data_IF_875205225686
#
_entry.id   IF_875205225686
#
_cell.length_a   1.000
_cell.length_b   1.000
_cell.length_c   1.000
_cell.angle_alpha   90.00
_cell.angle_beta   90.00
_cell.angle_gamma   90.00
#
_symmetry.space_group_name_H-M   'P 1'
#
loop_
_entity.id
_entity.type
_entity.pdbx_description
1 polymer ?
#
# COMPACT_ATOMS: atom_id res chain seq x y z
N UNK A 1 14.29 -11.96 -12.30
CA UNK A 1 15.31 -11.36 -12.97
C UNK A 1 15.44 -9.82 -12.40
N UNK A 2 16.12 -9.03 -12.03
CA UNK A 2 16.44 -7.85 -12.16
C UNK A 2 15.23 -7.21 -12.80
N UNK A 3 15.47 -5.14 -12.89
CA UNK A 3 14.76 -4.32 -13.58
C UNK A 3 15.33 -3.98 -15.37
N UNK A 4 16.95 -4.63 -14.99
CA UNK A 4 17.57 -4.86 -16.67
C UNK A 4 17.34 -6.04 -17.38
N UNK A 5 16.71 -7.09 -16.67
CA UNK A 5 16.46 -8.34 -17.37
C UNK A 5 17.78 -9.70 -16.65
N UNK A 6 18.69 -9.07 -15.35
CA UNK A 6 19.38 -10.08 -15.49
C UNK A 6 18.99 -10.63 -14.54
N UNK A 7 19.14 -12.36 -14.55
CA UNK A 7 19.10 -13.55 -13.77
C UNK A 7 19.47 -13.13 -12.61
N UNK A 8 18.79 -13.14 -11.50
CA UNK A 8 19.23 -12.81 -9.27
C UNK A 8 18.98 -14.09 -9.00
N UNK A 9 17.65 -14.68 -9.26
CA UNK A 9 17.43 -15.89 -8.09
C UNK A 9 16.00 -16.42 -9.32
N UNK A 10 15.74 -17.32 -8.73
CA UNK A 10 14.70 -18.27 -9.21
C UNK A 10 13.86 -19.12 -8.36
N UNK A 11 12.35 -19.69 -8.97
CA UNK A 11 11.26 -20.05 -8.27
C UNK A 11 10.75 -21.67 -8.67
N UNK A 12 10.85 -22.12 -7.91
CA UNK A 12 10.80 -24.04 -8.54
C UNK A 12 9.01 -24.02 -8.44
N UNK A 13 8.29 -24.58 -8.83
CA UNK A 13 7.28 -25.33 -8.81
C UNK A 13 7.40 -27.02 -8.48
N UNK A 14 6.96 -27.86 -7.10
CA UNK A 14 6.87 -28.82 -7.21
C UNK A 14 5.84 -29.57 -7.72
N UNK A 15 6.59 -30.61 -8.50
CA UNK A 15 5.58 -31.44 -9.79
C UNK A 15 5.10 -32.48 -9.57
N UNK A 16 5.57 -33.13 -8.22
CA UNK A 16 4.26 -34.01 -7.56
C UNK A 16 4.33 -33.79 -5.62
N UNK A 17 3.37 -33.96 -5.41
CA UNK A 17 2.85 -33.19 -3.76
C UNK A 17 3.59 -34.30 -2.80
N UNK A 18 4.41 -33.77 -2.28
CA UNK A 18 5.63 -34.18 -1.18
C UNK A 18 5.03 -33.68 0.12
N UNK A 19 4.67 -34.51 1.33
CA UNK A 19 4.04 -34.15 2.14
C UNK A 19 5.25 -33.51 3.21
N UNK A 20 5.16 -32.19 3.27
CA UNK A 20 5.87 -31.24 4.32
C UNK A 20 6.71 -30.35 3.12
N UNK A 21 6.21 -30.38 1.92
CA UNK A 21 6.93 -29.65 1.20
C UNK A 21 6.56 -28.57 0.47
N UNK A 22 6.63 -26.99 0.28
CA UNK A 22 5.70 -26.25 -0.26
C UNK A 22 5.58 -26.32 -1.43
N UNK A 23 4.40 -26.28 -2.28
CA UNK A 23 3.86 -26.35 -3.96
C UNK A 23 4.82 -25.46 -4.67
N UNK A 24 5.47 -24.53 -3.73
CA UNK A 24 6.63 -23.18 -4.57
C UNK A 24 7.66 -23.16 -4.04
N UNK A 25 8.70 -23.07 -4.35
CA UNK A 25 10.00 -22.60 -3.65
C UNK A 25 10.53 -21.76 -3.80
N UNK A 26 10.75 -20.23 -3.56
CA UNK A 26 11.78 -18.84 -3.90
C UNK A 26 13.19 -19.32 -3.68
N UNK A 27 14.01 -18.60 -4.30
CA UNK A 27 15.60 -18.56 -3.95
C UNK A 27 15.50 -17.69 -2.59
N UNK A 28 16.32 -17.91 -1.59
CA UNK A 28 16.47 -17.51 -0.44
C UNK A 28 16.99 -15.63 -0.57
N UNK A 29 17.01 -14.97 0.18
CA UNK A 29 17.59 -13.52 -0.07
C UNK A 29 18.76 -13.77 -0.33
N UNK A 30 19.71 -12.86 -0.96
CA UNK A 30 21.01 -13.05 -1.79
C UNK A 30 21.22 -11.39 -1.84
N UNK A 31 23.16 -10.94 -1.94
CA UNK A 31 23.68 -10.11 -2.24
C UNK A 31 23.03 -9.51 -3.54
N UNK A 32 22.28 -10.16 -4.50
CA UNK A 32 21.85 -9.82 -5.60
C UNK A 32 20.59 -10.12 -6.13
N UNK A 33 19.78 -10.92 -4.95
CA UNK A 33 18.37 -10.73 -4.97
C UNK A 33 17.61 -10.13 -3.65
N UNK A 34 17.19 -9.17 -3.50
CA UNK A 34 16.20 -8.99 -2.62
C UNK A 34 14.58 -8.94 -2.79
N UNK A 35 13.69 -9.41 -2.20
CA UNK A 35 12.16 -9.35 -2.23
C UNK A 35 11.47 -8.70 -2.16
N UNK A 36 11.96 -8.03 -0.93
CA UNK A 36 11.25 -6.61 -0.66
C UNK A 36 11.73 -5.07 -1.56
N UNK A 37 12.76 -5.75 -2.40
CA UNK A 37 13.12 -5.09 -3.90
C UNK A 37 12.64 -5.27 -4.95
N UNK A 38 12.38 -6.66 -5.14
CA UNK A 38 12.51 -7.25 -6.72
C UNK A 38 10.38 -7.22 -6.96
N UNK A 39 10.33 -7.01 -8.07
CA UNK A 39 8.87 -7.57 -8.79
C UNK A 39 9.04 -8.33 -9.76
N UNK A 40 8.42 -9.40 -10.08
CA UNK A 40 8.34 -10.01 -11.12
C UNK A 40 8.23 -9.54 -12.14
N UNK A 41 8.52 -10.54 -13.38
CA UNK A 41 8.19 -9.58 -14.64
C UNK A 41 8.37 -8.37 -15.12
N UNK A 42 8.90 -7.44 -13.95
CA UNK A 42 8.59 -5.94 -14.07
C UNK A 42 9.89 -5.74 -15.58
N UNK A 43 11.01 -6.38 -15.61
CA UNK A 43 11.40 -5.82 -16.59
C UNK A 43 10.89 -5.82 -18.27
N UNK A 44 10.27 -6.94 -18.18
CA UNK A 44 9.45 -7.40 -19.73
C UNK A 44 8.06 -6.23 -19.63
N UNK A 45 7.35 -6.30 -18.37
CA UNK A 45 5.88 -5.92 -18.36
C UNK A 45 6.20 -4.15 -18.59
N UNK A 46 7.60 -3.70 -18.12
CA UNK A 46 8.04 -2.13 -18.34
C UNK A 46 7.47 -1.47 -19.18
N UNK A 47 7.60 -2.39 -20.70
CA UNK A 47 7.47 -1.07 -22.03
C UNK A 47 5.43 -1.11 -22.23
N UNK A 48 4.79 -2.50 -21.77
CA UNK A 48 3.40 -2.26 -21.63
C UNK A 48 2.48 -1.62 -20.59
N UNK A 49 3.27 -1.29 -19.29
CA UNK A 49 2.89 -0.76 -18.53
C UNK A 49 2.98 0.48 -18.91
N UNK A 50 3.82 1.21 -19.32
CA UNK A 50 3.66 2.44 -20.38
C UNK A 50 3.25 2.45 -21.49
N UNK A 51 2.93 1.44 -22.04
CA UNK A 51 1.59 1.40 -23.31
C UNK A 51 0.20 1.96 -22.74
N UNK A 52 0.32 1.00 -21.70
CA UNK A 52 -1.49 0.46 -21.13
C UNK A 52 -1.51 1.94 -20.29
N UNK A 53 -0.63 2.70 -19.64
CA UNK A 53 -0.82 3.53 -18.18
C UNK A 53 -0.91 2.76 -17.09
N UNK A 54 -0.69 1.50 -17.17
CA UNK A 54 -1.81 0.62 -15.69
C UNK A 54 -0.69 -0.33 -15.88
N UNK A 55 -0.22 -0.92 -14.79
CA UNK A 55 -0.16 -2.21 -14.26
C UNK A 55 -0.62 -3.36 -13.43
N UNK A 56 -0.86 -4.39 -13.68
CA UNK A 56 -1.72 -5.37 -12.87
C UNK A 56 -0.88 -6.44 -11.58
N UNK A 57 -0.91 -5.84 -10.45
CA UNK A 57 -0.26 -7.02 -9.25
C UNK A 57 -0.79 -7.93 -8.80
N UNK A 58 -0.25 -9.11 -8.76
CA UNK A 58 -0.53 -10.02 -8.90
C UNK A 58 0.06 -10.74 -7.28
N UNK A 59 0.01 -11.80 -6.18
CA UNK A 59 0.66 -11.70 -5.51
C UNK A 59 1.52 -13.35 -5.62
N UNK A 60 1.50 -14.07 -6.99
CA UNK A 60 2.58 -15.02 -7.70
C UNK A 60 3.08 -14.73 -8.55
N UNK A 61 4.04 -15.71 -9.09
CA UNK A 61 4.83 -15.56 -10.34
C UNK A 61 3.93 -16.40 -11.53
N UNK A 62 2.98 -17.37 -10.71
CA UNK A 62 2.00 -18.22 -11.44
C UNK A 62 0.93 -17.62 -12.41
N UNK A 63 0.53 -16.70 -11.24
CA UNK A 63 -1.10 -15.84 -12.08
C UNK A 63 -0.08 -15.06 -13.24
N UNK A 64 0.97 -14.29 -12.67
CA UNK A 64 1.65 -13.78 -13.58
C UNK A 64 1.87 -14.01 -15.09
N UNK A 65 2.11 -15.31 -15.18
CA UNK A 65 2.46 -16.00 -16.14
C UNK A 65 0.79 -16.39 -16.87
N UNK A 66 -0.15 -16.57 -16.77
CA UNK A 66 -1.46 -17.11 -16.97
C UNK A 66 -2.15 -15.68 -17.49
N UNK A 67 -1.71 -14.81 -16.16
CA UNK A 67 -2.89 -12.95 -16.88
C UNK A 67 -1.68 -12.61 -17.92
N UNK A 68 -0.38 -12.86 -18.25
CA UNK A 68 0.35 -13.00 -19.40
C UNK A 68 -0.05 -13.83 -20.70
N UNK A 69 0.00 -14.93 -20.73
CA UNK A 69 -0.92 -15.77 -21.40
C UNK A 69 -1.91 -15.56 -22.28
N UNK A 70 -2.61 -14.95 -21.02
CA UNK A 70 -4.32 -14.62 -20.65
C UNK A 70 -4.47 -13.04 -21.77
N UNK A 71 -3.04 -12.46 -22.11
CA UNK A 71 -3.54 -10.99 -23.25
C UNK A 71 -3.33 -9.98 -22.10
N UNK A 72 -3.00 -10.08 -20.79
CA UNK A 72 -2.61 -9.12 -20.04
C UNK A 72 -1.01 -9.04 -19.89
N UNK A 73 -0.30 -8.10 -20.45
CA UNK A 73 1.52 -7.98 -20.52
C UNK A 73 1.94 -7.43 -19.66
N UNK A 74 1.64 -6.21 -19.06
CA UNK A 74 1.92 -5.57 -18.28
C UNK A 74 1.01 -6.09 -16.69
N UNK A 75 1.23 -7.41 -16.15
CA UNK A 75 1.57 -7.84 -15.29
C UNK A 75 2.38 -8.03 -14.39
N UNK A 76 2.91 -8.43 -13.43
CA UNK A 76 3.48 -7.90 -12.04
C UNK A 76 3.25 -8.80 -11.22
N UNK A 77 4.33 -9.28 -10.31
CA UNK A 77 3.83 -9.66 -8.73
C UNK A 77 4.94 -9.49 -7.56
N UNK A 78 4.29 -9.58 -6.33
CA UNK A 78 5.59 -9.98 -5.24
C UNK A 78 5.75 -11.59 -5.06
N UNK A 79 6.84 -11.55 -4.45
CA UNK A 79 7.58 -13.07 -4.55
C UNK A 79 7.55 -14.01 -3.38
N UNK A 80 6.12 -14.15 -2.89
CA UNK A 80 6.32 -14.58 -1.92
C UNK A 80 6.00 -13.56 -0.59
N UNK A 81 6.06 -12.38 -0.70
CA UNK A 81 5.93 -11.46 0.76
C UNK A 81 4.78 -10.07 0.24
N UNK A 82 4.56 -9.59 1.49
CA UNK A 82 3.61 -8.58 1.02
C UNK A 82 4.09 -7.23 0.47
N UNK A 83 3.39 -6.74 -0.12
CA UNK A 83 3.62 -5.53 -1.06
C UNK A 83 4.55 -4.76 -0.12
N UNK A 84 5.56 -4.12 -0.29
CA UNK A 84 6.49 -3.39 0.24
C UNK A 84 6.22 -2.05 -0.13
N UNK A 85 6.61 -0.49 0.51
CA UNK A 85 6.86 0.41 0.32
C UNK A 85 7.88 1.04 -0.87
N UNK A 86 9.32 0.16 -0.77
CA UNK A 86 9.91 0.04 -1.86
C UNK A 86 9.51 -0.50 -3.37
N UNK A 87 8.71 -1.28 -3.33
CA UNK A 87 8.22 -1.69 -4.54
C UNK A 87 6.97 -0.97 -5.20
N UNK A 88 6.61 -0.02 -4.01
CA UNK A 88 5.36 0.81 -4.58
C UNK A 88 5.81 2.17 -5.34
N UNK A 89 6.86 2.42 -4.41
CA UNK A 89 7.57 3.27 -4.95
C UNK A 89 8.35 2.90 -6.39
N UNK A 90 9.10 2.03 -6.48
CA UNK A 90 9.03 1.12 -8.18
C UNK A 90 8.48 1.49 -9.11
N UNK A 91 6.39 1.40 -8.66
CA UNK A 91 5.66 0.97 -9.46
C UNK A 91 5.27 2.71 -9.60
N UNK A 92 4.94 3.40 -8.88
CA UNK A 92 4.91 4.55 -8.51
C UNK A 92 5.70 5.45 -10.19
N UNK A 93 6.91 5.03 -9.54
CA UNK A 93 8.06 5.86 -10.67
C UNK A 93 7.89 5.52 -12.14
N UNK A 94 6.98 4.30 -12.56
CA UNK A 94 6.74 4.10 -13.76
C UNK A 94 5.06 4.09 -14.41
N UNK A 95 4.23 4.17 -13.18
CA UNK A 95 2.93 4.38 -13.80
C UNK A 95 1.90 4.55 -12.73
N UNK A 96 1.06 5.52 -12.71
CA UNK A 96 0.03 5.92 -11.67
C UNK A 96 -0.89 5.38 -11.74
N UNK A 97 -1.71 4.29 -12.69
CA UNK A 97 -2.73 3.47 -12.43
C UNK A 97 -2.23 1.97 -12.08
N UNK A 98 -2.74 1.22 -10.64
CA UNK A 98 -2.93 0.00 -10.25
C UNK A 98 -3.59 -0.65 -10.67
N UNK A 99 -4.07 -2.04 -11.12
CA UNK A 99 -5.01 -2.78 -10.50
C UNK A 99 -4.64 -4.15 -9.59
N UNK A 100 -4.81 -4.18 -8.33
CA UNK A 100 -4.85 -5.02 -7.70
C UNK A 100 -5.61 -6.47 -8.17
N UNK A 101 -5.35 -7.49 -8.37
CA UNK A 101 -5.45 -9.12 -9.15
C UNK A 101 -4.92 -9.69 -7.72
N UNK A 102 -5.65 -9.97 -6.46
CA UNK A 102 -5.49 -11.20 -5.25
C UNK A 102 -6.18 -12.19 -5.57
N UNK A 103 -5.92 -13.23 -4.99
CA UNK A 103 -7.04 -14.53 -4.05
C UNK A 103 -8.24 -14.42 -3.42
N UNK A 104 -9.34 -14.55 -3.96
CA UNK A 104 -10.47 -14.46 -3.46
C UNK A 104 -10.44 -15.08 -2.08
N UNK A 105 -9.42 -15.81 -1.18
CA UNK A 105 -9.38 -15.99 0.12
C UNK A 105 -9.26 -14.45 1.09
N UNK A 106 -9.30 -14.99 2.29
CA UNK A 106 -9.41 -13.85 3.49
C UNK A 106 -8.35 -13.25 3.05
N UNK A 107 -7.09 -13.96 3.23
CA UNK A 107 -5.46 -13.56 3.30
C UNK A 107 -5.02 -12.59 2.25
N UNK A 108 -5.47 -13.11 0.44
CA UNK A 108 -5.45 -12.03 -0.28
C UNK A 108 -6.45 -11.19 0.08
N UNK A 109 -7.69 -10.92 0.05
CA UNK A 109 -8.34 -9.74 0.60
C UNK A 109 -7.73 -8.72 1.63
N UNK A 110 -7.12 -9.56 2.94
CA UNK A 110 -6.26 -8.62 3.68
C UNK A 110 -5.43 -8.25 3.52
N UNK A 111 -4.56 -8.74 2.39
CA UNK A 111 -3.27 -8.44 1.71
C UNK A 111 -3.50 -7.59 0.69
N UNK A 112 -4.71 -7.49 -0.19
CA UNK A 112 -5.31 -6.56 -0.75
C UNK A 112 -5.45 -5.01 -0.18
N UNK A 113 -5.78 -4.78 0.92
CA UNK A 113 -6.36 -4.05 1.33
C UNK A 113 -5.27 -3.16 1.94
N UNK A 114 -3.88 -4.23 2.28
CA UNK A 114 -2.87 -3.75 2.86
C UNK A 114 -1.82 -2.72 1.67
N UNK A 115 -2.17 -3.64 0.43
CA UNK A 115 -1.43 -3.20 -0.43
C UNK A 115 -1.89 -1.79 -1.02
N UNK A 116 -3.23 -1.52 -1.02
CA UNK A 116 -4.16 -0.55 -2.15
C UNK A 116 -3.56 0.49 -0.53
N UNK A 117 -3.61 0.45 0.72
CA UNK A 117 -3.18 1.48 1.16
C UNK A 117 -1.47 1.93 1.23
N UNK A 118 -0.39 1.38 1.29
CA UNK A 118 0.96 1.34 0.71
C UNK A 118 1.19 1.96 -0.67
N UNK A 119 0.10 1.82 -1.75
CA UNK A 119 0.58 2.51 -2.97
C UNK A 119 -0.87 3.98 -3.53
N UNK A 120 -1.40 3.89 -2.64
CA UNK A 120 -2.26 5.31 -2.29
C UNK A 120 -1.26 6.18 -1.32
N UNK A 121 -0.48 5.76 -0.68
CA UNK A 121 0.16 6.68 0.41
C UNK A 121 1.83 7.45 -0.74
N UNK A 122 2.13 6.11 -1.40
CA UNK A 122 3.15 7.00 -2.85
C UNK A 122 2.35 7.60 -3.90
N UNK A 123 1.06 7.64 -3.86
CA UNK A 123 0.49 8.34 -4.62
C UNK A 123 -0.18 7.36 -6.10
N UNK A 124 0.24 6.39 -5.92
CA UNK A 124 -0.43 5.54 -7.34
C UNK A 124 -2.76 5.45 -7.01
N UNK A 125 -3.10 5.73 -8.19
CA UNK A 125 -4.12 5.14 -8.38
C UNK A 125 -4.66 4.41 -8.26
N UNK A 126 -5.51 3.54 -7.36
CA UNK A 126 -5.79 2.13 -6.93
C UNK A 126 -6.88 1.72 -7.61
N UNK A 127 -6.85 0.17 -7.89
CA UNK A 127 -8.13 -0.46 -8.33
C UNK A 127 -8.19 -1.80 -7.74
N UNK A 128 -9.26 -2.74 -7.59
CA UNK A 128 -9.22 -3.98 -7.31
C UNK A 128 -10.43 -4.21 -8.01
N UNK A 129 -9.51 -5.34 -8.73
CA UNK A 129 -9.86 -6.93 -9.42
C UNK A 129 -10.30 -8.03 -8.85
N UNK A 130 -11.80 -8.26 -8.09
CA UNK A 130 -11.99 -8.83 -7.36
C UNK A 130 -12.25 -10.06 -7.67
N UNK A 131 -11.33 -11.33 -7.37
CA UNK A 131 -11.61 -12.53 -7.74
C UNK A 131 -13.36 -13.18 -7.23
N UNK A 132 -13.56 -14.47 -7.95
CA UNK A 132 -14.70 -14.94 -7.48
C UNK A 132 -14.56 -15.69 -6.02
N UNK A 133 -15.53 -16.11 -5.19
CA UNK A 133 -14.65 -16.79 -4.43
C UNK A 133 -14.29 -18.51 -5.00
N UNK A 134 -13.26 -18.86 -4.87
CA UNK A 134 -12.82 -20.27 -4.27
C UNK A 134 -11.78 -19.90 -5.42
N UNK A 135 -11.34 -19.05 -6.05
CA UNK A 135 -10.67 -18.76 -7.42
C UNK A 135 -9.64 -18.08 -7.44
N UNK A 136 -8.37 -18.79 -8.13
CA UNK A 136 -7.31 -17.99 -8.01
C UNK A 136 -7.62 -17.33 -9.56
N UNK A 137 -6.51 -16.26 -9.97
CA UNK A 137 -6.26 -15.71 -11.54
C UNK A 137 -6.24 -16.99 -12.44
N UNK A 138 -5.37 -17.80 -12.13
CA UNK A 138 -4.87 -19.04 -13.08
C UNK A 138 -6.05 -19.92 -13.52
N UNK A 139 -6.89 -20.26 -11.97
CA UNK A 139 -7.47 -21.43 -12.19
C UNK A 139 -8.62 -20.80 -13.04
N UNK A 140 -8.70 -19.35 -12.54
CA UNK A 140 -10.35 -18.50 -13.32
C UNK A 140 -9.97 -18.61 -14.94
N UNK A 141 -8.71 -18.45 -15.34
CA UNK A 141 -7.99 -18.15 -16.56
C UNK A 141 -8.07 -19.28 -17.24
N UNK A 142 -8.09 -20.31 -16.50
CA UNK A 142 -7.75 -21.69 -17.34
C UNK A 142 -9.63 -22.55 -17.34
N UNK A 143 -10.50 -22.22 -16.42
CA UNK A 143 -11.74 -22.70 -16.41
C UNK A 143 -12.78 -21.57 -17.58
N UNK A 144 -12.52 -20.53 -17.39
CA UNK A 144 -13.36 -19.41 -17.86
C UNK A 144 -12.13 -18.55 -19.42
N UNK A 145 -11.62 -18.74 -19.69
CA UNK A 145 -10.69 -18.25 -20.55
C UNK A 145 -10.24 -16.99 -20.58
N UNK A 146 -8.99 -16.52 -21.13
CA UNK A 146 -8.24 -15.35 -20.82
C UNK A 146 -9.89 -14.04 -21.93
N UNK A 147 -10.43 -14.06 -22.41
CA UNK A 147 -11.71 -13.07 -22.91
C UNK A 147 -12.50 -12.58 -21.70
N UNK A 148 -12.99 -13.78 -20.87
CA UNK A 148 -13.56 -13.49 -19.72
C UNK A 148 -13.11 -12.70 -18.41
N UNK A 149 -11.45 -13.68 -18.19
CA UNK A 149 -10.48 -12.72 -17.40
C UNK A 149 -10.60 -10.99 -16.88
N UNK A 150 -10.04 -10.99 -18.83
CA UNK A 150 -9.92 -9.53 -18.92
C UNK A 150 -11.44 -8.61 -18.93
N UNK A 151 -12.78 -9.09 -19.11
CA UNK A 151 -13.57 -8.65 -19.30
C UNK A 151 -14.37 -8.51 -18.01
N UNK A 152 -14.42 -9.61 -17.22
CA UNK A 152 -15.41 -9.35 -15.91
C UNK A 152 -14.53 -10.14 -14.80
N UNK A 153 -13.41 -9.62 -15.01
CA UNK A 153 -12.25 -9.32 -13.61
C UNK A 153 -11.17 -8.01 -13.82
N UNK A 154 -10.66 -7.67 -15.06
CA UNK A 154 -9.94 -7.01 -15.09
C UNK A 154 -10.39 -5.10 -15.42
N UNK A 155 -10.96 -5.30 -16.30
CA UNK A 155 -12.29 -4.15 -16.62
C UNK A 155 -13.45 -3.75 -15.83
N UNK A 156 -13.48 -4.88 -14.95
CA UNK A 156 -14.46 -4.69 -14.22
C UNK A 156 -14.19 -4.13 -12.77
N UNK A 157 -12.69 -3.87 -12.61
CA UNK A 157 -11.70 -3.40 -11.18
C UNK A 157 -12.68 -2.43 -11.03
N UNK A 158 -12.96 -2.87 -9.17
CA UNK A 158 -13.57 -1.82 -8.20
C UNK A 158 -12.44 -0.57 -8.11
N UNK A 159 -13.18 0.89 -7.69
CA UNK A 159 -12.16 1.93 -6.95
C UNK A 159 -11.74 1.47 -5.74
N UNK A 160 -10.77 2.09 -5.34
CA UNK A 160 -10.63 1.85 -3.69
C UNK A 160 -11.76 1.78 -2.65
N UNK A 161 -12.45 3.05 -2.83
CA UNK A 161 -13.53 3.25 -1.95
C UNK A 161 -14.72 2.01 -2.18
N UNK A 162 -15.14 1.71 -3.04
CA UNK A 162 -16.28 0.48 -3.66
C UNK A 162 -15.89 -0.71 -3.21
N UNK A 163 -14.57 -0.97 -3.41
CA UNK A 163 -13.80 -2.37 -1.98
C UNK A 163 -13.60 -2.12 -1.00
N UNK A 164 -13.45 -0.86 -0.11
CA UNK A 164 -13.52 -0.49 0.81
C UNK A 164 -15.24 -0.68 1.68
N UNK A 165 -15.89 -0.49 1.35
CA UNK A 165 -17.24 -0.09 1.42
C UNK A 165 -17.11 -1.86 1.22
N UNK A 166 -17.20 -2.80 0.80
CA UNK A 166 -17.39 -4.17 0.61
C UNK A 166 -16.30 -4.83 2.02
N UNK A 167 -15.33 -4.55 1.98
CA UNK A 167 -14.46 -4.81 2.97
C UNK A 167 -15.07 -4.88 4.31
N UNK A 168 -15.09 -3.26 4.57
CA UNK A 168 -16.11 -3.02 5.87
C UNK A 168 -17.52 -3.88 6.20
N UNK A 169 -17.91 -3.82 5.51
CA UNK A 169 -19.31 -4.93 5.23
C UNK A 169 -18.64 -6.36 6.24
N UNK A 170 -17.58 -6.69 5.49
CA UNK A 170 -17.13 -8.01 6.04
C UNK A 170 -17.17 -8.09 7.72
N UNK A 171 -17.93 -9.39 8.14
CA UNK A 171 -18.05 -10.07 9.06
C UNK A 171 -18.58 -8.33 9.97
N UNK A 172 -19.94 -8.28 9.28
CA UNK A 172 -20.78 -7.48 10.13
C UNK A 172 -22.12 -8.12 9.32
N UNK A 173 -23.00 -7.90 10.46
CA UNK A 173 -24.35 -8.25 10.27
C UNK A 173 -25.24 -7.12 9.96
N UNK A 174 -25.70 -6.64 8.75
CA UNK A 174 -26.36 -4.95 9.00
C UNK A 174 -27.90 -5.05 9.03
N UNK A 175 -28.34 -6.18 9.54
CA UNK A 175 -29.51 -6.34 9.77
C UNK A 175 -30.13 -6.17 11.40
N UNK A 176 -28.40 -6.38 12.16
CA UNK A 176 -28.27 -5.30 13.83
C UNK A 176 -28.33 -4.36 13.37
N UNK A 177 -28.98 -2.86 13.96
CA UNK A 177 -28.92 -1.80 14.31
C UNK A 177 -27.78 -1.31 14.60
N UNK A 178 -27.08 -1.35 15.89
CA UNK A 178 -25.45 -1.53 16.17
C UNK A 178 -24.58 -1.64 15.00
N UNK A 179 -24.85 -2.78 14.56
CA UNK A 179 -23.48 -3.28 13.63
C UNK A 179 -23.88 -2.69 11.94
N UNK A 180 -24.60 -2.40 11.43
CA UNK A 180 -25.43 -1.36 10.20
C UNK A 180 -24.73 -0.03 11.19
N UNK A 181 -25.02 0.57 12.08
CA UNK A 181 -24.61 2.46 12.62
C UNK A 181 -23.22 2.37 12.21
N UNK A 182 -22.67 1.11 12.98
CA UNK A 182 -21.02 1.43 13.14
C UNK A 182 -20.38 1.34 11.59
N UNK A 183 -21.17 0.41 10.58
CA UNK A 183 -20.61 0.46 9.51
C UNK A 183 -20.72 1.20 8.76
N UNK A 184 -22.04 1.96 8.46
CA UNK A 184 -22.05 3.60 8.28
C UNK A 184 -20.71 4.83 8.29
N UNK A 185 -20.61 4.81 9.85
CA UNK A 185 -19.62 5.54 10.59
C UNK A 185 -18.17 4.97 10.48
N UNK A 186 -17.94 3.78 9.82
CA UNK A 186 -16.69 3.73 9.53
C UNK A 186 -16.04 3.99 8.04
N UNK A 187 -17.58 3.69 6.98
CA UNK A 187 -17.41 3.70 5.62
C UNK A 187 -17.62 5.93 5.88
N UNK A 188 -17.72 6.75 6.10
CA UNK A 188 -18.65 7.99 6.87
C UNK A 188 -16.85 8.54 6.68
N UNK A 189 -16.13 7.82 7.61
CA UNK A 189 -14.74 8.19 7.92
C UNK A 189 -13.95 8.32 6.90
N UNK A 190 -13.83 7.00 5.98
CA UNK A 190 -13.04 6.96 4.87
C UNK A 190 -13.43 7.54 3.58
N UNK A 191 -14.84 8.07 3.32
CA UNK A 191 -15.63 9.01 2.65
C UNK A 191 -15.17 10.35 2.99
N UNK A 192 -14.48 10.92 4.17
CA UNK A 192 -14.31 11.89 4.44
C UNK A 192 -12.65 12.32 3.99
N UNK A 193 -12.16 11.10 3.78
CA UNK A 193 -10.70 11.59 3.17
C UNK A 193 -10.54 11.79 1.95
N UNK A 194 -11.64 11.43 0.98
CA UNK A 194 -11.68 11.80 -0.50
C UNK A 194 -11.59 13.45 -1.29
N UNK A 195 -10.98 13.28 -1.76
CA UNK A 195 -10.55 14.59 -2.00
C UNK A 195 -11.57 15.56 -2.59
N UNK A 196 -11.73 14.33 -3.53
CA UNK A 196 -12.84 15.54 -4.72
C UNK A 196 -14.13 15.45 -4.07
N UNK A 197 -14.99 16.08 -4.36
CA UNK A 197 -16.60 16.59 -3.63
C UNK A 197 -17.66 15.74 -4.32
N UNK A 198 -17.80 15.63 -5.65
CA UNK A 198 -18.18 14.51 -6.49
C UNK A 198 -18.11 13.26 -6.36
N UNK A 199 -17.38 12.80 -6.21
CA UNK A 199 -16.67 11.51 -5.40
C UNK A 199 -16.95 11.49 -4.39
N UNK A 200 -17.39 11.89 -3.16
CA UNK A 200 -17.88 12.06 -1.94
C UNK A 200 -19.55 11.74 -1.66
N UNK A 201 -20.28 13.46 -2.79
CA UNK A 201 -21.52 12.83 -3.07
C UNK A 201 -22.30 11.82 -3.61
N UNK A 202 -21.38 11.32 -4.78
CA UNK A 202 -22.07 9.76 -5.05
C UNK A 202 -21.80 9.01 -4.60
N UNK A 203 -21.00 8.43 -3.36
CA UNK A 203 -20.67 7.59 -2.00
C UNK A 203 -21.86 7.74 -1.00
N UNK A 204 -21.89 9.20 -0.46
CA UNK A 204 -23.33 9.42 0.37
C UNK A 204 -24.55 8.85 -0.64
N UNK A 205 -25.00 9.53 -1.40
CA UNK A 205 -25.96 9.03 -2.00
C UNK A 205 -26.11 7.51 -2.30
N UNK A 206 -25.23 6.98 -2.47
CA UNK A 206 -25.44 4.93 -2.44
C UNK A 206 -25.75 4.83 -0.99
N UNK A 207 -25.02 5.18 -0.07
CA UNK A 207 -25.00 4.92 1.63
C UNK A 207 -26.65 5.37 1.59
N UNK A 208 -27.00 6.92 1.23
CA UNK A 208 -28.29 7.16 2.11
C UNK A 208 -29.61 6.30 1.12
N UNK A 209 -29.09 6.02 0.04
CA UNK A 209 -30.28 4.92 -0.93
C UNK A 209 -30.19 3.36 -0.40
N UNK A 210 -29.61 3.16 0.34
CA UNK A 210 -29.35 1.44 0.72
C UNK A 210 -29.55 1.08 1.85
N UNK A 211 -29.68 2.13 2.99
CA UNK A 211 -29.44 2.46 4.80
C UNK A 211 -31.01 3.16 4.65
N UNK A 212 -31.23 3.96 3.55
CA UNK A 212 -33.09 4.53 3.54
C UNK A 212 -32.79 5.72 4.47
N UNK A 213 -31.57 6.40 5.00
CA UNK A 213 -30.89 7.53 5.77
C UNK A 213 -31.49 8.49 4.80
N UNK A 214 -31.56 9.84 5.47
CA UNK A 214 -31.85 11.12 4.79
C UNK A 214 -30.22 11.79 4.49
N UNK A 215 -29.69 11.92 2.88
CA UNK A 215 -28.51 12.74 2.44
C UNK A 215 -28.12 13.98 3.14
N UNK A 216 -29.15 14.81 3.94
CA UNK A 216 -28.67 15.56 4.49
C UNK A 216 -27.68 15.33 6.34
N UNK A 217 -28.67 14.20 7.22
CA UNK A 217 -28.01 13.31 8.01
C UNK A 217 -26.69 13.04 7.95
N UNK A 218 -26.88 12.31 6.72
CA UNK A 218 -25.22 11.66 6.05
C UNK A 218 -23.92 12.70 5.97
N UNK A 219 -24.68 14.21 5.42
CA UNK A 219 -24.07 14.92 5.19
C UNK A 219 -23.44 15.94 6.72
N UNK A 220 -24.22 16.15 7.36
CA UNK A 220 -24.15 16.60 8.82
C UNK A 220 -22.91 15.76 9.53
N UNK A 221 -23.20 14.18 9.36
CA UNK A 221 -22.26 13.30 10.13
C UNK A 221 -21.03 13.16 9.81
N UNK A 222 -20.93 13.12 8.09
CA UNK A 222 -19.60 13.10 7.47
C UNK A 222 -18.45 14.82 8.05
N UNK A 223 -18.84 15.96 8.43
CA UNK A 223 -18.51 17.14 8.30
C UNK A 223 -18.26 16.81 10.24
N UNK A 224 -18.85 16.64 10.54
CA UNK A 224 -18.68 16.11 12.22
C UNK A 224 -17.84 15.39 12.17
N UNK A 225 -17.02 14.46 11.72
CA UNK A 225 -16.39 13.00 11.53
C UNK A 225 -14.98 14.07 11.14
N UNK A 226 -14.65 14.48 9.73
CA UNK A 226 -13.96 15.27 9.30
C UNK A 226 -13.33 16.58 10.24
N UNK A 227 -14.19 17.20 11.02
CA UNK A 227 -13.98 18.04 12.17
C UNK A 227 -12.98 17.43 13.21
N UNK A 228 -13.28 16.02 13.60
CA UNK A 228 -13.04 15.41 14.95
C UNK A 228 -11.73 14.90 14.47
N UNK A 229 -11.36 14.13 13.37
CA UNK A 229 -9.86 13.84 12.64
C UNK A 229 -9.08 14.84 12.84
N UNK A 230 -9.36 16.05 12.14
CA UNK A 230 -8.64 17.22 11.88
C UNK A 230 -8.11 17.80 13.34
N UNK A 231 -9.08 17.83 14.47
CA UNK A 231 -8.19 17.98 15.47
C UNK A 231 -7.55 16.99 16.22
N UNK A 232 -8.03 16.13 15.77
CA UNK A 232 -6.90 14.53 16.21
C UNK A 232 -5.39 14.96 16.03
N UNK A 233 -5.45 15.26 14.25
CA UNK A 233 -3.91 15.77 13.85
C UNK A 233 -3.19 16.91 14.23
N UNK A 234 -4.13 18.33 14.62
CA UNK A 234 -3.50 19.11 15.43
C UNK A 234 -2.82 18.75 16.58
N UNK A 235 -3.68 18.19 17.26
CA UNK A 235 -3.36 17.24 18.82
C UNK A 235 -2.19 16.44 18.64
N UNK A 236 -1.89 15.74 17.64
CA UNK A 236 -1.08 14.36 17.37
C UNK A 236 0.16 15.29 16.37
N UNK A 237 -0.04 16.36 16.27
CA UNK A 237 1.38 17.18 15.72
C UNK A 237 2.01 17.41 17.69
N UNK A 238 3.40 16.89 17.20
CA UNK A 238 4.14 17.05 18.46
C UNK A 238 4.24 18.54 18.50
N UNK A 239 3.45 18.93 19.74
CA UNK A 239 3.48 20.42 20.58
C UNK A 239 5.28 20.64 20.23
N UNK A 240 5.34 21.54 19.31
CA UNK A 240 6.68 21.91 19.35
C UNK A 240 6.99 23.12 20.45
N UNK A 241 5.92 23.61 21.43
CA UNK A 241 6.16 24.38 22.48
C UNK A 241 6.34 23.17 23.75
N UNK A 242 6.47 22.34 23.68
CA UNK A 242 6.84 21.38 25.10
C UNK A 242 8.35 20.69 24.92
N UNK A 243 9.11 21.14 24.09
CA UNK A 243 10.86 21.25 24.54
C UNK A 243 11.05 21.47 25.60
N UNK A 244 11.12 20.42 26.61
CA UNK A 244 11.21 20.21 27.96
C UNK A 244 12.89 20.77 27.72
N UNK A 245 12.37 22.04 28.55
CA UNK A 245 14.12 22.99 28.67
C UNK A 245 14.54 22.18 29.80
N UNK A 246 15.28 21.29 29.68
CA UNK A 246 16.17 21.12 30.53
C UNK A 246 16.88 22.45 30.99
N UNK A 247 16.69 22.75 32.54
CA UNK A 247 17.28 23.90 32.85
C UNK A 247 18.77 23.99 31.92
N UNK A 248 19.26 25.33 31.13
CA UNK A 248 20.31 25.17 30.83
C UNK A 248 20.94 25.62 32.42
N UNK A 249 21.48 24.94 32.47
CA UNK A 249 22.64 25.30 33.69
C UNK A 249 23.40 26.26 32.54
N UNK A 250 23.14 27.62 33.19
CA UNK A 250 24.19 28.77 32.91
C UNK A 250 25.39 28.36 33.55
N UNK A 251 26.40 27.60 32.60
CA UNK A 251 27.51 27.53 32.68
C UNK A 251 28.34 29.22 32.35
N UNK A 252 28.59 29.26 33.93
CA UNK A 252 29.01 30.78 34.09
C UNK A 252 30.71 30.84 32.97
N UNK A 253 30.04 32.01 32.31
CA UNK A 253 31.59 32.66 30.83
C UNK A 253 32.79 32.50 32.52
N UNK A 254 33.65 31.23 32.52
CA UNK A 254 34.80 31.45 32.63
C UNK A 254 35.68 32.36 32.68
N UNK A 255 36.49 34.01 33.12
CA UNK A 255 37.23 34.94 33.22
C UNK A 255 37.72 34.61 31.91
N UNK A 256 37.99 35.81 31.36
CA UNK A 256 38.30 35.92 30.06
C UNK A 256 40.06 35.72 30.18
N UNK A 257 40.83 35.67 31.05
CA UNK A 257 41.77 35.07 31.55
C UNK A 257 42.32 33.53 31.18
N UNK A 258 41.03 32.85 31.75
CA UNK A 258 41.20 31.74 31.93
C UNK A 258 40.80 30.62 30.68
N UNK A 259 39.74 31.47 29.62
CA UNK A 259 39.54 30.94 28.30
C UNK A 259 40.88 31.03 27.64
N UNK A 260 41.46 32.62 27.87
CA UNK A 260 42.93 32.40 26.89
C UNK A 260 43.82 31.32 27.51
N UNK A 261 44.23 31.04 28.38
CA UNK A 261 44.89 29.80 29.01
C UNK A 261 44.68 28.83 28.39
N UNK A 262 43.25 28.25 28.36
CA UNK A 262 42.98 27.40 27.55
C UNK A 262 43.39 27.48 26.54
N UNK A 263 42.61 27.97 26.05
CA UNK A 263 43.23 28.24 24.59
C UNK A 263 44.84 28.80 23.63
N UNK A 264 44.98 28.73 24.80
CA UNK A 264 46.91 28.70 24.30
C UNK A 264 47.52 27.66 24.78
N UNK A 265 46.90 26.89 25.79
CA UNK A 265 47.55 25.56 26.29
C UNK A 265 47.13 24.34 25.30
N UNK A 266 45.65 24.41 24.63
CA UNK A 266 45.33 23.87 23.36
C UNK A 266 46.13 24.02 22.40
N UNK A 267 46.73 25.20 21.99
CA UNK A 267 47.35 25.49 20.63
C UNK A 267 48.66 24.58 21.20
N UNK A 268 49.63 24.74 22.36
CA UNK A 268 50.37 24.53 22.33
C UNK A 268 50.76 23.00 22.38
N UNK A 269 49.60 22.33 22.80
CA UNK A 269 49.38 20.84 22.56
C UNK A 269 49.05 20.44 21.10
N UNK A 270 48.86 21.46 20.30
CA UNK A 270 48.90 20.51 18.59
C UNK A 270 49.66 21.33 18.06
N UNK A 271 50.91 22.31 18.17
CA UNK A 271 51.91 22.66 17.69
C UNK A 271 52.88 22.80 18.26
N UNK A 272 54.03 21.95 18.21
CA UNK A 272 54.91 22.27 19.17
C UNK A 272 56.21 23.15 18.62
N UNK A 273 56.17 24.00 18.30
CA UNK A 273 56.41 25.19 17.70
C UNK A 273 56.00 26.42 18.77
N UNK A 274 54.65 26.12 18.91
CA UNK A 274 53.94 27.37 19.77
C UNK A 274 54.38 26.74 21.10
N UNK A 275 54.97 25.63 21.82
CA UNK A 275 54.83 25.36 23.35
C UNK A 275 56.21 25.99 23.64
#
# INVERSE_FOLDING_TARGET
ADLQGKTIAFSGRLLKEIKGQPKYLNSPETSIFNKSRTLYNFHRAKKHIRKNQQVILFEGFADVISAVKAGCPNAIATMGTALTEEQAKIIRRNVESVIICYDADSAGIEAAHKATAILTNVGCTVKIAVMPDGYDPDDYIKEYGAEKFQNDVINSSLTFMAFQMRYLRRKRNLQNESERMQYIEDVLKEISLLTKAVERDHYLRQLAQEFSISLDALKEQQYQVYRTEKKKKDNDSPNRNNINRQPVVKRSLLPAYQNAERFLIAHMLKDKDVA
#
